data_IF_904893173896
#
_entry.id   IF_904893173896
#
_cell.length_a   1.000
_cell.length_b   1.000
_cell.length_c   1.000
_cell.angle_alpha   90.00
_cell.angle_beta   90.00
_cell.angle_gamma   90.00
#
_symmetry.space_group_name_H-M   'P 1'
#
loop_
_entity.id
_entity.type
_entity.pdbx_description
1 polymer ?
#
# COMPACT_ATOMS: atom_id res chain seq x y z
N UNK A 1 -12.32 3.02 -8.85
CA UNK A 1 -11.22 2.39 -9.19
C UNK A 1 -10.72 1.61 -8.03
N UNK A 2 -10.06 0.42 -8.22
CA UNK A 2 -9.60 -0.17 -7.13
C UNK A 2 -8.13 0.49 -7.03
N UNK A 3 -7.26 -0.05 -6.03
CA UNK A 3 -5.67 0.79 -5.74
C UNK A 3 -4.92 -0.31 -7.03
N UNK A 4 -5.44 -1.35 -6.90
CA UNK A 4 -4.29 -2.46 -8.46
C UNK A 4 -4.56 -1.88 -9.64
N UNK A 5 -5.91 -1.43 -9.69
CA UNK A 5 -6.21 -0.80 -10.92
C UNK A 5 -5.43 0.65 -11.28
N UNK A 6 -5.35 1.51 -10.64
CA UNK A 6 -4.49 2.82 -10.15
C UNK A 6 -3.30 2.15 -10.62
N UNK A 7 -3.01 1.28 -9.92
CA UNK A 7 -1.26 1.24 -10.46
C UNK A 7 -1.40 0.45 -12.42
N UNK A 8 -2.22 -0.15 -12.88
CA UNK A 8 -2.39 -0.22 -13.65
C UNK A 8 -2.27 0.79 -14.60
N UNK A 9 -3.25 1.34 -14.43
CA UNK A 9 -3.44 2.76 -15.34
C UNK A 9 -2.37 3.67 -15.07
N UNK A 10 -1.25 3.79 -14.28
CA UNK A 10 -0.38 4.62 -14.24
C UNK A 10 0.74 4.46 -14.58
N UNK A 11 1.02 2.63 -14.83
CA UNK A 11 2.07 2.25 -15.78
C UNK A 11 1.96 2.26 -17.05
N UNK A 12 0.84 2.87 -17.58
CA UNK A 12 0.41 3.13 -18.74
C UNK A 12 0.55 4.50 -19.44
N UNK A 13 0.78 5.25 -18.43
CA UNK A 13 0.54 6.98 -18.54
C UNK A 13 2.57 6.81 -19.24
N UNK A 14 2.52 7.68 -19.77
CA UNK A 14 4.21 8.04 -20.63
C UNK A 14 4.73 9.43 -20.39
N UNK A 15 3.07 10.17 -19.66
CA UNK A 15 4.02 12.11 -19.48
C UNK A 15 3.91 11.63 -17.82
N UNK A 16 4.84 13.01 -17.80
CA UNK A 16 4.56 13.30 -15.93
C UNK A 16 3.62 13.73 -15.56
N UNK A 17 2.95 14.65 -16.60
CA UNK A 17 1.90 14.83 -16.19
C UNK A 17 -0.05 14.35 -16.06
N UNK A 18 0.45 12.91 -16.97
CA UNK A 18 -0.70 11.86 -17.03
C UNK A 18 -0.54 11.13 -15.69
N UNK A 19 0.39 10.86 -15.46
CA UNK A 19 0.70 9.81 -13.92
C UNK A 19 0.36 10.83 -12.87
N UNK A 20 0.64 12.17 -13.14
CA UNK A 20 0.46 13.02 -11.66
C UNK A 20 -1.94 12.74 -12.16
N UNK A 21 -1.94 13.23 -12.95
CA UNK A 21 -3.01 13.20 -13.12
C UNK A 21 -3.72 12.11 -12.77
N UNK A 22 -3.43 10.71 -13.29
CA UNK A 22 -3.85 9.81 -12.66
C UNK A 22 -4.12 9.42 -11.10
N UNK A 23 -3.27 9.66 -10.36
CA UNK A 23 -3.06 9.76 -8.80
C UNK A 23 -4.42 10.48 -8.33
N UNK A 24 -4.25 12.22 -8.72
CA UNK A 24 -4.93 12.77 -8.31
C UNK A 24 -6.22 12.79 -8.61
N UNK A 25 -7.05 12.04 -10.01
CA UNK A 25 -8.25 11.55 -10.03
C UNK A 25 -8.74 10.27 -9.14
N UNK A 26 -8.12 9.43 -8.49
CA UNK A 26 -8.32 8.36 -7.96
C UNK A 26 -7.53 8.46 -6.43
N UNK A 27 -7.10 9.65 -5.80
CA UNK A 27 -7.03 9.90 -5.21
C UNK A 27 -7.84 9.76 -3.33
N UNK A 28 -6.96 9.02 -2.77
CA UNK A 28 -8.16 8.50 -1.61
C UNK A 28 -7.51 7.83 -0.46
N UNK A 29 -7.78 7.95 0.73
CA UNK A 29 -7.42 8.14 2.21
C UNK A 29 -6.23 6.63 1.44
N UNK A 30 -6.76 5.01 1.09
CA UNK A 30 -6.67 4.03 1.45
C UNK A 30 -5.03 4.20 0.28
N UNK A 31 -5.07 5.08 -0.65
CA UNK A 31 -3.74 5.23 -2.37
C UNK A 31 -2.86 5.84 -0.67
N UNK A 32 -3.22 6.93 -0.57
CA UNK A 32 -2.27 7.70 0.36
C UNK A 32 -1.55 7.05 1.76
N UNK A 33 -2.22 6.05 2.36
CA UNK A 33 -1.76 5.66 3.12
C UNK A 33 -0.67 4.27 2.68
N UNK A 34 -0.94 3.50 1.77
CA UNK A 34 -0.38 2.78 1.30
C UNK A 34 1.60 3.50 0.54
N UNK A 35 0.97 4.94 0.10
CA UNK A 35 2.21 5.98 -0.24
C UNK A 35 2.80 6.17 1.31
N UNK A 36 2.66 6.17 1.91
CA UNK A 36 2.94 6.54 3.46
C UNK A 36 3.90 4.80 3.61
N UNK A 37 3.22 4.29 3.83
CA UNK A 37 3.97 3.22 4.16
C UNK A 37 4.95 2.27 3.66
N UNK A 38 4.86 2.61 1.98
CA UNK A 38 5.73 2.68 1.28
C UNK A 38 7.60 3.57 0.90
N UNK A 39 6.95 4.76 1.19
CA UNK A 39 7.84 5.87 1.06
C UNK A 39 8.03 6.38 2.25
N UNK A 40 7.23 6.64 3.39
CA UNK A 40 8.03 7.31 4.62
C UNK A 40 8.83 6.05 5.72
N UNK A 41 10.55 6.36 5.91
CA UNK A 41 11.13 5.32 6.35
C UNK A 41 10.83 5.28 7.95
N UNK A 42 10.15 6.18 8.77
CA UNK A 42 9.75 6.47 10.12
C UNK A 42 8.52 5.92 10.26
N UNK A 43 7.61 5.06 9.28
CA UNK A 43 6.56 4.16 9.09
C UNK A 43 7.17 2.81 9.25
N UNK A 44 6.81 2.10 10.00
CA UNK A 44 7.48 0.39 10.31
C UNK A 44 6.10 -0.45 11.23
N UNK A 45 5.95 -1.28 10.38
CA UNK A 45 5.58 -2.45 10.86
C UNK A 45 5.77 -3.21 11.86
N UNK A 46 5.09 -3.63 13.23
CA UNK A 46 5.92 -4.34 14.05
C UNK A 46 5.34 -5.96 14.01
N UNK A 47 5.85 -6.61 12.76
CA UNK A 47 5.62 -7.78 12.51
C UNK A 47 6.74 -8.16 12.11
N UNK A 48 7.19 -9.78 11.80
CA UNK A 48 7.94 -10.53 11.57
C UNK A 48 8.60 -10.56 10.62
N UNK A 49 9.62 -10.08 9.93
CA UNK A 49 10.40 -9.91 8.78
C UNK A 49 9.66 -10.87 7.10
N UNK A 50 9.70 -12.45 7.72
CA UNK A 50 9.23 -13.44 7.08
C UNK A 50 7.85 -13.41 7.15
N UNK A 51 6.88 -13.34 6.54
CA UNK A 51 5.31 -13.87 6.16
C UNK A 51 5.05 -14.72 4.91
N UNK A 52 4.78 -15.81 5.41
CA UNK A 52 3.85 -16.29 4.12
C UNK A 52 2.50 -16.49 4.21
N UNK A 53 1.87 -16.22 3.28
CA UNK A 53 0.14 -15.87 3.07
C UNK A 53 -0.20 -16.97 1.82
N UNK A 54 -1.46 -17.48 1.92
CA UNK A 54 -1.99 -18.21 0.56
C UNK A 54 -2.96 -16.92 0.18
N UNK A 55 -3.01 -17.30 -1.43
CA UNK A 55 -3.32 -15.99 -2.38
C UNK A 55 -5.09 -16.77 -2.22
N UNK A 56 -6.25 -15.47 -1.68
CA UNK A 56 -7.30 -15.81 -1.75
C UNK A 56 -7.84 -16.32 -2.97
N UNK A 57 -8.70 -17.22 -3.15
CA UNK A 57 -9.49 -17.71 -4.10
C UNK A 57 -10.72 -16.64 -4.43
N UNK A 58 -11.43 -16.21 -3.36
CA UNK A 58 -12.12 -15.05 -3.73
C UNK A 58 -11.82 -13.54 -2.80
N UNK A 59 -11.90 -12.69 -3.16
CA UNK A 59 -11.61 -11.39 -2.40
C UNK A 59 -12.57 -11.26 -1.69
N UNK A 60 -12.69 -10.80 -0.31
CA UNK A 60 -13.45 -10.87 1.26
C UNK A 60 -13.27 -8.81 1.22
N UNK A 61 -12.49 -8.65 0.98
CA UNK A 61 -12.20 -7.11 1.30
C UNK A 61 -11.42 -6.20 0.28
N UNK A 62 -11.54 -5.08 0.42
CA UNK A 62 -10.33 -4.39 -0.56
C UNK A 62 -9.46 -3.63 -0.25
N UNK A 63 -8.32 -3.09 -0.34
CA UNK A 63 -7.01 -2.21 -0.04
C UNK A 63 -7.44 -0.95 0.11
N UNK A 64 -8.66 0.06 -0.26
CA UNK A 64 -9.41 0.89 0.07
C UNK A 64 -9.61 0.69 1.84
N UNK A 65 -10.07 -0.35 2.00
CA UNK A 65 -10.86 -0.50 3.55
C UNK A 65 -9.72 -1.20 4.54
N UNK A 66 -8.88 -1.80 3.71
CA UNK A 66 -7.56 -2.53 4.93
C UNK A 66 -6.55 -1.59 5.91
N UNK A 67 -6.28 -0.23 4.73
CA UNK A 67 -4.93 0.34 4.87
C UNK A 67 -5.46 1.56 5.99
N UNK A 68 -6.72 1.54 6.30
CA UNK A 68 -7.47 2.33 7.60
C UNK A 68 -6.60 1.80 8.31
N UNK A 69 -6.26 0.32 8.64
CA UNK A 69 -6.26 -0.61 10.17
C UNK A 69 -4.89 -0.39 10.15
N UNK A 70 -3.80 -0.40 9.47
CA UNK A 70 -2.45 -0.62 9.83
C UNK A 70 -1.86 0.03 10.56
N UNK A 71 -1.65 1.42 11.18
CA UNK A 71 -1.50 1.90 12.32
C UNK A 71 -1.64 1.21 13.90
N UNK A 72 -2.41 0.34 13.86
CA UNK A 72 -2.21 -0.81 14.95
C UNK A 72 -0.91 -1.82 14.94
N UNK A 73 -0.84 -2.28 13.56
CA UNK A 73 0.03 -2.88 13.39
C UNK A 73 1.69 -2.45 13.50
N UNK A 74 1.61 -1.01 14.06
CA UNK A 74 2.68 -0.35 14.12
C UNK A 74 3.03 -0.02 15.60
N UNK A 75 2.08 -0.38 16.29
CA UNK A 75 2.66 -0.73 17.96
C UNK A 75 3.12 -1.52 18.49
N UNK A 76 4.69 -0.98 18.94
CA UNK A 76 5.84 -1.75 19.86
C UNK A 76 5.35 -2.61 20.82
N UNK A 77 4.43 -2.16 21.20
CA UNK A 77 3.58 -2.81 22.73
C UNK A 77 2.65 -4.01 22.56
N UNK A 78 2.42 -4.14 21.15
CA UNK A 78 1.68 -5.55 20.65
C UNK A 78 2.99 -6.76 20.54
N UNK A 79 2.48 -7.95 20.22
CA UNK A 79 3.31 -9.14 19.84
C UNK A 79 3.78 -9.05 18.85
N UNK A 80 5.12 -8.82 17.65
CA UNK A 80 5.03 -9.27 16.43
C UNK A 80 4.11 -10.33 15.99
N UNK A 81 3.89 -11.53 16.63
CA UNK A 81 3.57 -12.78 16.37
C UNK A 81 2.12 -12.55 16.01
N UNK A 82 1.01 -11.84 17.29
CA UNK A 82 -0.53 -10.99 17.06
C UNK A 82 -0.49 -10.37 15.40
N UNK A 83 0.97 -9.31 15.24
CA UNK A 83 0.70 -8.43 14.28
C UNK A 83 1.11 -9.50 13.26
N UNK A 84 1.62 -10.08 12.75
CA UNK A 84 2.37 -11.14 12.19
C UNK A 84 1.05 -11.65 11.46
N UNK A 85 0.14 -12.24 12.49
CA UNK A 85 -1.12 -13.09 12.02
C UNK A 85 -2.51 -12.03 11.59
N UNK A 86 -2.38 -11.31 11.98
CA UNK A 86 -3.32 -9.98 11.32
C UNK A 86 -3.09 -9.63 10.60
N UNK A 87 -1.94 -9.13 9.97
CA UNK A 87 -1.84 -9.12 8.40
C UNK A 87 -1.52 -10.14 7.87
N UNK A 88 -1.00 -11.68 7.86
CA UNK A 88 -1.42 -12.40 7.00
C UNK A 88 -2.57 -12.07 6.63
N UNK A 89 -3.77 -12.45 7.66
CA UNK A 89 -5.54 -12.27 7.70
C UNK A 89 -5.83 -11.40 5.98
N UNK A 90 -5.09 -10.23 6.66
CA UNK A 90 -5.52 -9.01 5.45
C UNK A 90 -4.95 -9.58 4.38
N UNK A 91 -3.92 -9.74 4.25
CA UNK A 91 -3.21 -10.45 2.56
C UNK A 91 -3.91 -11.15 2.30
N UNK A 92 -4.65 -12.51 3.00
CA UNK A 92 -5.57 -13.69 2.25
C UNK A 92 -6.99 -13.39 2.32
N UNK A 93 -7.55 -11.95 2.63
CA UNK A 93 -8.86 -11.47 2.12
C UNK A 93 -8.30 -10.75 1.04
N UNK A 94 -7.22 -10.26 0.28
CA UNK A 94 -7.73 -9.38 -0.95
C UNK A 94 -7.23 -9.82 -1.84
N UNK A 95 -7.89 -9.68 -3.00
CA UNK A 95 -7.44 -9.51 -4.52
C UNK A 95 -5.53 -10.11 -4.46
N UNK A 96 -5.49 -11.03 -4.91
CA UNK A 96 -4.14 -11.24 -5.50
C UNK A 96 -3.08 -10.28 -5.74
N UNK A 97 -3.31 -9.62 -6.62
CA UNK A 97 -3.10 -8.64 -7.27
C UNK A 97 -3.10 -7.10 -5.90
N UNK A 98 -3.90 -6.95 -5.04
CA UNK A 98 -3.95 -6.53 -4.16
C UNK A 98 -2.90 -6.69 -2.59
N UNK A 99 -3.26 -7.88 -2.73
CA UNK A 99 -2.36 -8.47 -1.59
C UNK A 99 -0.86 -8.36 -2.32
N UNK A 100 -0.02 -8.14 -3.37
CA UNK A 100 0.99 -8.22 -3.73
C UNK A 100 1.33 -6.94 -3.52
N UNK A 101 0.73 -5.48 -3.91
CA UNK A 101 1.03 -4.51 -3.55
C UNK A 101 1.53 -4.05 -1.65
N UNK A 102 0.65 -4.49 -1.67
CA UNK A 102 0.48 -4.52 0.04
C UNK A 102 1.89 -4.62 1.00
N UNK A 103 2.17 -6.38 0.39
CA UNK A 103 3.05 -6.74 0.95
C UNK A 103 3.99 -6.85 0.27
N UNK A 104 4.71 -5.78 -0.77
CA UNK A 104 5.53 -5.07 -0.97
C UNK A 104 5.99 -3.48 -0.40
N UNK A 105 4.81 -2.95 -0.37
CA UNK A 105 5.08 -1.60 0.42
C UNK A 105 5.17 -1.67 2.31
N UNK A 106 4.87 -3.19 2.89
CA UNK A 106 5.30 -3.22 3.65
C UNK A 106 7.26 -3.01 4.15
N UNK A 107 7.73 -3.78 2.74
CA UNK A 107 9.19 -3.83 2.87
C UNK A 107 9.62 -2.58 1.93
N UNK A 108 8.88 -1.82 1.86
CA UNK A 108 8.97 -0.70 1.25
C UNK A 108 9.63 -0.47 -0.70
N UNK A 109 9.41 -1.68 -0.55
CA UNK A 109 9.84 -2.15 -2.05
C UNK A 109 8.83 -2.59 -3.32
N UNK A 110 7.93 -1.34 -2.98
CA UNK A 110 6.73 -1.32 -4.37
C UNK A 110 7.07 -0.54 -5.27
N UNK A 111 7.48 -1.59 -6.29
CA UNK A 111 8.35 -0.87 -7.79
C UNK A 111 7.02 -1.23 -8.78
N UNK A 112 6.28 0.07 -8.58
CA UNK A 112 5.44 0.05 -9.62
C UNK A 112 5.96 1.27 -10.83
N UNK A 113 5.89 0.77 -12.34
CA UNK A 113 6.53 1.37 -13.09
C UNK A 113 4.89 2.91 -13.10
N UNK A 114 6.10 4.20 -13.35
CA UNK A 114 5.69 5.30 -13.01
C UNK A 114 5.44 5.96 -11.38
N UNK A 115 5.71 5.12 -10.37
CA UNK A 115 5.80 5.45 -9.05
C UNK A 115 6.70 5.85 -8.83
N UNK A 116 7.25 6.64 -8.21
CA UNK A 116 8.21 7.38 -6.96
C UNK A 116 7.67 8.38 -5.93
N UNK A 117 8.98 8.40 -5.02
CA UNK A 117 8.64 9.32 -4.22
C UNK A 117 8.40 10.93 -4.43
N UNK A 118 8.91 10.89 -5.45
CA UNK A 118 9.41 12.34 -6.21
C UNK A 118 7.64 12.11 -6.60
N UNK A 119 7.45 11.71 -7.72
CA UNK A 119 5.52 11.52 -8.10
C UNK A 119 4.49 12.47 -7.01
N UNK A 120 4.98 11.11 -5.58
CA UNK A 120 3.83 11.37 -4.65
C UNK A 120 3.83 12.79 -3.99
N UNK A 121 5.10 13.53 -3.97
CA UNK A 121 5.47 14.47 -3.08
C UNK A 121 4.81 15.92 -4.46
N UNK A 122 5.10 15.98 -5.28
CA UNK A 122 4.27 16.48 -6.42
C UNK A 122 2.78 16.63 -6.77
N UNK A 123 1.94 15.58 -6.53
CA UNK A 123 0.68 14.99 -6.51
C UNK A 123 0.34 15.48 -5.19
N UNK A 124 0.81 15.33 -3.60
CA UNK A 124 0.19 15.78 -2.77
C UNK A 124 0.86 16.74 -1.67
N UNK A 125 2.04 16.97 -2.18
CA UNK A 125 2.96 17.90 -1.73
C UNK A 125 3.65 16.88 -0.43
N UNK A 126 4.88 17.45 0.55
CA UNK A 126 5.53 16.72 1.13
C UNK A 126 4.99 16.34 2.38
N UNK A 127 3.95 16.57 2.30
CA UNK A 127 2.61 16.67 3.92
C UNK A 127 2.42 15.54 4.02
N UNK A 128 2.49 14.71 2.81
CA UNK A 128 2.04 13.17 2.81
C UNK A 128 2.75 12.38 3.88
N UNK A 129 3.75 12.49 4.05
CA UNK A 129 5.04 11.60 4.61
C UNK A 129 5.19 12.56 6.00
N UNK A 130 4.06 13.26 6.86
CA UNK A 130 4.36 13.64 8.34
C UNK A 130 3.27 13.25 8.66
#
# INVERSE_FOLDING_TARGET
>A
MEIHEVFTTLGRANKAEDKAKVLLDNDSIGLRTLMRLNFDPTIKLNINEEIEYEEAEEAKTTLHKVTMGYASLTDLRASKDRNSNQFKSILESLDPREAKILFAAKDKNLRMRGLSKKLAIEVWGDRIFR
#
